data_IF_911228459346
#
_entry.id   IF_911228459346
#
_cell.length_a   1.000
_cell.length_b   1.000
_cell.length_c   1.000
_cell.angle_alpha   90.00
_cell.angle_beta   90.00
_cell.angle_gamma   90.00
#
_symmetry.space_group_name_H-M   'P 1'
#
loop_
_entity.id
_entity.type
_entity.pdbx_description
1 polymer ?
#
# COMPACT_ATOMS: atom_id res chain seq x y z
N UNK A 1 -12.13 4.53 -8.17
CA UNK A 1 -10.31 3.85 -8.43
C UNK A 1 -10.09 3.00 -7.51
N UNK A 2 -8.77 2.00 -7.78
CA UNK A 2 -8.09 1.03 -7.29
C UNK A 2 -6.99 1.32 -7.37
N UNK A 3 -6.60 0.91 -6.20
CA UNK A 3 -4.62 0.64 -5.49
C UNK A 3 -4.64 -0.75 -5.13
N UNK A 4 -3.47 -1.20 -5.34
CA UNK A 4 -3.14 -1.83 -3.96
C UNK A 4 -2.27 -1.41 -3.43
N UNK A 5 -2.53 -1.95 -1.93
CA UNK A 5 -2.34 -1.09 -0.53
C UNK A 5 -2.06 -2.81 0.80
N UNK A 6 -1.34 -2.11 1.39
CA UNK A 6 -1.17 -2.71 3.26
C UNK A 6 -2.48 -2.24 3.94
N UNK A 7 -3.34 -3.30 4.09
CA UNK A 7 -4.90 -3.10 4.92
C UNK A 7 -3.93 -3.71 6.23
N UNK A 8 -4.28 -2.61 7.24
CA UNK A 8 -3.72 -2.38 8.39
C UNK A 8 -4.94 -3.14 8.95
N UNK A 9 -6.15 -3.44 9.01
CA UNK A 9 -7.26 -4.03 9.81
C UNK A 9 -7.06 -5.72 9.37
N UNK A 10 -6.77 -6.06 8.57
CA UNK A 10 -6.28 -7.56 7.80
C UNK A 10 -4.91 -7.76 7.74
N UNK A 11 -4.23 -7.14 8.05
CA UNK A 11 -2.65 -7.51 7.80
C UNK A 11 -2.39 -8.46 6.32
N UNK A 12 -2.65 -8.04 5.34
CA UNK A 12 -2.77 -8.44 4.19
C UNK A 12 -2.41 -7.41 2.51
N UNK A 13 -1.51 -7.15 2.05
CA UNK A 13 -1.70 -6.89 0.71
C UNK A 13 -2.94 -7.21 -0.39
N UNK A 14 -3.47 -5.86 -0.40
CA UNK A 14 -4.77 -6.23 -1.18
C UNK A 14 -4.95 -5.08 -2.02
N UNK A 15 -5.84 -5.38 -3.50
CA UNK A 15 -6.98 -4.41 -3.79
C UNK A 15 -7.48 -3.33 -2.80
N UNK A 16 -7.49 -1.75 -3.05
CA UNK A 16 -8.45 -1.27 -1.98
C UNK A 16 -9.03 -0.23 -3.23
N UNK A 17 -10.52 -0.63 -3.00
CA UNK A 17 -11.50 0.37 -3.76
C UNK A 17 -11.38 2.06 -3.47
N UNK A 18 -11.32 3.07 -4.00
CA UNK A 18 -11.58 4.20 -3.96
C UNK A 18 -12.91 4.82 -4.40
N UNK A 19 -13.58 5.23 -3.08
CA UNK A 19 -14.63 6.05 -3.98
C UNK A 19 -14.80 7.63 -3.28
N UNK A 20 -14.86 8.56 -4.49
CA UNK A 20 -15.14 9.99 -3.43
C UNK A 20 -16.32 10.99 -4.37
N UNK A 21 -16.95 11.64 -3.13
CA UNK A 21 -17.82 12.58 -3.80
C UNK A 21 -17.49 13.79 -3.99
N UNK A 22 -15.97 14.30 -3.34
CA UNK A 22 -15.37 15.28 -4.31
C UNK A 22 -14.91 16.26 -2.69
N UNK A 23 -15.29 15.58 -1.62
CA UNK A 23 -14.77 16.04 0.10
C UNK A 23 -14.40 15.52 0.61
N UNK A 24 -14.66 13.87 0.73
CA UNK A 24 -14.27 12.72 1.11
C UNK A 24 -13.82 11.90 -0.01
N UNK A 25 -13.10 10.94 0.62
CA UNK A 25 -12.66 9.60 -0.26
C UNK A 25 -12.86 8.53 0.78
N UNK A 26 -13.82 7.40 0.71
CA UNK A 26 -14.05 5.91 1.14
C UNK A 26 -12.91 5.41 0.68
N UNK A 27 -11.75 4.72 1.30
CA UNK A 27 -10.92 3.81 1.68
C UNK A 27 -11.68 2.17 1.79
N UNK A 28 -12.10 1.61 0.68
CA UNK A 28 -12.47 -0.13 1.08
C UNK A 28 -11.76 -1.28 0.56
N UNK A 29 -11.07 -1.55 1.53
CA UNK A 29 -10.36 -3.12 1.46
C UNK A 29 -11.17 -3.85 1.06
N UNK A 30 -10.72 -4.46 -0.84
CA UNK A 30 -11.54 -5.06 -0.85
C UNK A 30 -11.50 -6.82 -0.41
N UNK A 31 -10.64 -7.28 0.53
CA UNK A 31 -10.08 -8.67 1.62
C UNK A 31 -11.25 -8.53 2.41
N UNK A 32 -11.14 -7.94 3.23
CA UNK A 32 -11.74 -7.94 4.62
C UNK A 32 -13.26 -6.74 4.62
N UNK A 33 -13.29 -5.93 3.94
CA UNK A 33 -14.97 -4.90 3.63
C UNK A 33 -14.48 -3.68 4.38
N UNK A 34 -13.25 -3.95 5.38
CA UNK A 34 -12.87 -2.80 6.36
C UNK A 34 -13.37 -1.44 5.08
N UNK A 35 -13.60 -0.26 5.74
CA UNK A 35 -13.96 0.92 5.34
C UNK A 35 -13.39 2.24 6.34
N UNK A 36 -12.73 2.97 5.60
CA UNK A 36 -12.51 4.27 6.41
C UNK A 36 -12.56 5.62 5.18
N UNK A 37 -12.65 6.33 5.55
CA UNK A 37 -12.98 7.97 5.12
C UNK A 37 -11.33 8.74 5.55
N UNK A 38 -11.07 10.03 4.45
CA UNK A 38 -10.11 10.55 4.57
C UNK A 38 -10.80 12.01 3.47
N UNK A 39 -10.54 12.91 3.93
CA UNK A 39 -10.81 14.49 3.33
C UNK A 39 -9.90 14.19 1.58
N UNK A 40 -10.89 14.39 0.64
CA UNK A 40 -10.77 14.46 -0.78
C UNK A 40 -9.60 15.63 -0.79
N UNK A 41 -8.81 15.75 -0.48
CA UNK A 41 -7.72 16.83 -0.67
C UNK A 41 -5.99 16.31 -1.09
N UNK A 42 -5.72 17.62 -1.29
CA UNK A 42 -4.23 17.54 -1.91
C UNK A 42 -3.01 16.53 -1.18
N UNK A 43 -3.42 16.34 0.45
CA UNK A 43 -2.95 14.90 1.08
C UNK A 43 -2.92 13.75 0.68
N UNK A 44 -4.24 13.35 0.50
CA UNK A 44 -5.08 12.34 0.62
C UNK A 44 -4.27 11.72 -1.55
N UNK A 45 -4.30 12.82 -2.07
CA UNK A 45 -3.79 12.21 -3.47
C UNK A 45 -2.57 12.11 -3.62
N UNK A 46 -1.82 12.57 -2.83
CA UNK A 46 -0.03 12.31 -1.96
C UNK A 46 0.00 11.31 -1.53
N UNK A 47 -0.57 11.12 -0.57
CA UNK A 47 -0.92 9.45 0.04
C UNK A 47 -1.12 8.63 -0.90
N UNK A 48 -2.23 8.16 -1.84
CA UNK A 48 -2.50 7.59 -2.76
C UNK A 48 -1.55 7.13 -3.92
N UNK A 49 -1.00 8.14 -4.57
CA UNK A 49 0.57 7.94 -5.35
C UNK A 49 1.79 7.33 -4.37
N UNK A 50 1.89 8.17 -3.12
CA UNK A 50 3.54 7.31 -2.30
C UNK A 50 2.94 5.83 -2.22
N UNK A 51 1.62 5.45 -1.75
CA UNK A 51 1.12 3.91 -1.76
C UNK A 51 1.59 2.92 -3.34
N UNK A 52 1.53 3.98 -4.16
CA UNK A 52 1.70 3.24 -5.42
C UNK A 52 3.02 3.25 -5.34
N UNK A 53 3.99 3.72 -5.52
CA UNK A 53 5.11 4.05 -5.40
C UNK A 53 6.17 2.88 -4.31
N UNK A 54 5.50 3.21 -3.11
CA UNK A 54 5.81 2.32 -2.14
C UNK A 54 5.55 0.53 -2.46
N UNK A 55 4.42 -0.05 -3.74
CA UNK A 55 4.24 -1.09 -3.64
C UNK A 55 4.94 -1.37 -4.98
N UNK A 56 5.53 -0.33 -5.93
CA UNK A 56 6.64 -0.54 -7.06
C UNK A 56 7.90 -1.27 -6.28
N UNK A 57 8.02 -0.37 -5.39
CA UNK A 57 9.53 -0.83 -4.29
C UNK A 57 9.39 -2.53 -3.89
N UNK A 58 8.12 -2.76 -3.14
CA UNK A 58 7.75 -3.82 -2.51
C UNK A 58 8.00 -5.06 -3.60
N UNK A 59 7.39 -5.06 -5.17
CA UNK A 59 7.02 -6.27 -5.70
C UNK A 59 8.63 -6.61 -6.39
N UNK A 60 10.10 -5.73 -6.13
CA UNK A 60 11.04 -6.03 -6.08
C UNK A 60 11.82 -7.37 -5.04
N UNK A 61 11.19 -7.62 -4.06
CA UNK A 61 11.51 -8.00 -3.09
C UNK A 61 10.74 -9.08 -2.86
N UNK A 62 9.17 -8.95 -3.10
CA UNK A 62 8.29 -9.93 -2.95
C UNK A 62 7.25 -9.79 -4.12
N UNK A 63 7.81 -10.64 -5.17
CA UNK A 63 7.33 -10.67 -6.42
C UNK A 63 6.21 -11.47 -6.70
N UNK A 64 5.25 -11.82 -5.72
CA UNK A 64 3.88 -12.04 -5.44
C UNK A 64 3.30 -11.36 -5.03
N UNK A 65 3.02 -10.07 -5.00
CA UNK A 65 2.75 -8.90 -5.46
C UNK A 65 1.96 -8.44 -6.25
N UNK A 66 2.73 -9.13 -7.18
CA UNK A 66 2.21 -8.76 -8.74
C UNK A 66 1.26 -10.00 -9.46
N UNK A 67 0.99 -10.81 -8.25
CA UNK A 67 -0.42 -11.52 -8.72
C UNK A 67 -1.40 -10.98 -7.55
N UNK A 68 -1.71 -10.24 -6.80
CA UNK A 68 -2.78 -9.50 -6.72
C UNK A 68 -3.64 -8.89 -8.01
N UNK A 69 -4.31 -9.37 -8.45
CA UNK A 69 -5.06 -9.01 -9.57
C UNK A 69 -6.77 -8.41 -9.76
N UNK A 70 -7.04 -9.43 -8.87
CA UNK A 70 -8.58 -8.96 -8.43
C UNK A 70 -9.11 -8.84 -7.42
N UNK A 71 -10.26 -8.41 -6.92
CA UNK A 71 -10.87 -7.82 -5.79
C UNK A 71 -11.29 -8.69 -5.22
N UNK A 72 -10.70 -8.62 -3.78
CA UNK A 72 -11.22 -10.17 -3.01
C UNK A 72 -9.46 -10.63 -2.34
N UNK A 73 -8.71 -10.75 -3.64
CA UNK A 73 -7.32 -11.12 -3.32
C UNK A 73 -6.43 -10.71 -2.19
N UNK A 74 -5.55 -11.52 -1.03
CA UNK A 74 -5.02 -10.89 -0.05
C UNK A 74 -4.11 -11.86 -0.32
N UNK A 75 -2.62 -11.27 -0.20
CA UNK A 75 -1.49 -11.67 0.34
C UNK A 75 -0.44 -11.12 1.11
N UNK A 76 -0.57 -12.11 2.07
CA UNK A 76 0.47 -12.23 3.59
C UNK A 76 2.11 -12.11 3.40
N UNK A 77 2.31 -11.11 3.23
CA UNK A 77 3.75 -11.23 3.07
C UNK A 77 4.36 -11.70 4.69
N UNK A 78 5.29 -12.62 4.51
CA UNK A 78 6.00 -12.45 6.17
C UNK A 78 7.68 -11.73 6.10
N UNK A 79 7.96 -11.07 7.10
CA UNK A 79 8.89 -10.28 7.16
C UNK A 79 10.07 -10.43 6.64
N UNK A 80 10.66 -10.89 5.32
CA UNK A 80 11.63 -11.26 5.27
C UNK A 80 12.49 -10.71 5.78
N UNK A 81 12.90 -11.10 6.91
CA UNK A 81 14.58 -10.62 8.23
C UNK A 81 15.18 -9.45 6.96
N UNK A 82 15.06 -8.46 7.13
CA UNK A 82 15.66 -7.36 5.99
C UNK A 82 16.79 -7.18 6.53
N UNK A 83 18.08 -7.98 5.61
CA UNK A 83 19.55 -7.76 6.07
C UNK A 83 19.77 -6.09 6.23
N UNK A 84 20.41 -5.71 7.54
CA UNK A 84 20.56 -4.53 7.14
C UNK A 84 21.24 -3.81 6.29
N UNK A 85 20.45 -2.75 5.86
CA UNK A 85 21.49 -2.00 5.07
C UNK A 85 22.63 -1.70 5.81
N UNK A 86 23.37 -1.73 5.15
CA UNK A 86 24.73 -1.06 5.49
C UNK A 86 24.83 0.48 4.85
N UNK A 87 24.60 1.16 5.96
CA UNK A 87 25.06 2.67 6.15
C UNK A 87 26.53 2.43 5.54
N UNK A 88 27.10 2.98 4.41
CA UNK A 88 27.82 3.87 4.53
C UNK A 88 28.20 5.30 4.94
N UNK A 89 28.87 4.91 6.21
CA UNK A 89 28.79 6.50 6.72
C UNK A 89 29.56 7.55 6.19
N UNK A 90 29.39 8.65 5.70
CA UNK A 90 30.36 9.34 5.07
C UNK A 90 30.92 9.99 6.44
N UNK A 91 32.11 9.32 6.10
CA UNK A 91 33.61 9.86 6.89
C UNK A 91 33.61 11.40 6.62
N UNK A 92 33.92 12.61 7.24
CA UNK A 92 34.63 13.45 6.76
C UNK A 92 36.16 13.74 7.75
N UNK A 93 37.07 13.84 7.47
CA UNK A 93 38.54 14.05 7.68
C UNK A 93 38.58 15.40 7.28
#
# INVERSE_FOLDING_TARGET
>A
MHIKDLCTQCDHWTITTITHDGKIATFTCTHCKNEFDLPWNTETRYLIRSIRHSLKKRTKTYPELLELKREGDGIKIKERSEKPKTSKGVEKH
#
